data_IF_508663653158
#
_entry.id   IF_508663653158
#
_cell.length_a   1.000
_cell.length_b   1.000
_cell.length_c   1.000
_cell.angle_alpha   90.00
_cell.angle_beta   90.00
_cell.angle_gamma   90.00
#
_symmetry.space_group_name_H-M   'P 1'
#
loop_
_entity.id
_entity.type
_entity.pdbx_description
1 polymer ?
#
# COMPACT_ATOMS: atom_id res chain seq x y z
N UNK A 1 -10.54 -2.88 21.06
CA UNK A 1 -11.23 -1.77 20.17
C UNK A 1 -11.56 -0.53 20.44
N UNK A 2 -11.75 0.23 19.60
CA UNK A 2 -12.11 1.76 19.35
C UNK A 2 -12.98 2.49 18.70
N UNK A 3 -13.94 3.30 19.09
CA UNK A 3 -14.68 4.03 18.44
C UNK A 3 -13.77 4.75 17.28
N UNK A 4 -14.72 4.31 15.75
CA UNK A 4 -14.19 4.40 14.66
C UNK A 4 -14.62 6.47 14.73
N UNK A 5 -13.07 6.98 14.20
CA UNK A 5 -13.38 8.38 13.54
C UNK A 5 -14.75 9.04 12.64
N UNK A 6 -14.44 8.35 11.14
CA UNK A 6 -15.41 8.47 10.26
C UNK A 6 -16.31 7.46 9.69
N UNK A 7 -17.90 8.16 10.25
CA UNK A 7 -19.10 7.46 10.65
C UNK A 7 -20.52 8.65 10.84
N UNK A 8 -21.48 8.25 10.01
CA UNK A 8 -22.83 9.01 10.34
C UNK A 8 -23.14 7.76 10.96
N UNK A 9 -24.08 8.78 12.30
CA UNK A 9 -25.23 8.04 13.12
C UNK A 9 -26.75 8.25 12.25
N UNK A 10 -27.63 7.17 12.29
CA UNK A 10 -28.59 7.43 11.25
C UNK A 10 -30.11 6.67 12.24
N UNK A 11 -30.81 6.84 12.17
CA UNK A 11 -32.45 6.15 12.46
C UNK A 11 -32.03 4.69 13.04
N UNK A 12 -32.71 4.32 14.20
CA UNK A 12 -32.96 2.61 13.92
C UNK A 12 -31.26 2.22 14.47
N UNK A 13 -30.48 2.85 15.08
CA UNK A 13 -29.75 2.20 15.60
C UNK A 13 -28.09 2.49 14.32
N UNK A 14 -28.84 3.01 13.30
CA UNK A 14 -28.46 2.28 12.18
C UNK A 14 -26.81 3.11 12.07
N UNK A 15 -25.35 2.80 11.25
CA UNK A 15 -24.34 3.71 10.86
C UNK A 15 -24.28 3.94 9.52
N UNK A 16 -23.64 4.73 8.53
CA UNK A 16 -22.64 4.70 7.62
C UNK A 16 -20.94 5.00 7.93
N UNK A 17 -20.39 3.88 7.13
CA UNK A 17 -18.89 4.06 7.20
C UNK A 17 -18.40 4.86 6.49
N UNK A 18 -18.02 6.14 6.70
CA UNK A 18 -17.21 7.31 5.43
C UNK A 18 -15.81 7.22 5.11
N UNK A 19 -15.28 5.98 5.85
CA UNK A 19 -13.96 5.27 5.68
C UNK A 19 -13.12 5.47 4.74
N UNK A 20 -13.88 4.39 3.40
CA UNK A 20 -14.04 4.19 2.19
C UNK A 20 -15.16 4.34 1.34
N UNK A 21 -14.70 4.23 0.00
CA UNK A 21 -15.41 4.41 -1.37
C UNK A 21 -16.70 3.45 -1.05
N UNK A 22 -16.50 2.76 -0.36
CA UNK A 22 -17.94 1.48 -0.09
C UNK A 22 -18.78 1.78 0.27
N UNK A 23 -19.19 2.94 1.39
CA UNK A 23 -19.85 3.91 2.55
C UNK A 23 -20.68 2.72 2.86
N UNK A 24 -20.50 1.75 3.75
CA UNK A 24 -20.90 0.73 3.77
C UNK A 24 -22.21 0.81 5.50
N UNK A 25 -23.64 0.68 4.92
CA UNK A 25 -24.39 0.77 5.35
C UNK A 25 -24.65 -0.31 6.45
N UNK A 26 -24.65 -0.07 7.78
CA UNK A 26 -24.93 -1.26 9.09
C UNK A 26 -25.82 -0.90 9.87
N UNK A 27 -26.84 -2.38 9.57
CA UNK A 27 -28.04 -1.96 11.09
C UNK A 27 -26.95 -2.06 12.61
N UNK A 28 -27.60 -2.58 13.48
CA UNK A 28 -27.13 -2.86 14.74
C UNK A 28 -26.55 -4.42 14.41
N UNK A 29 -25.36 -4.56 15.04
CA UNK A 29 -24.36 -5.63 14.98
C UNK A 29 -23.96 -6.03 13.76
N UNK A 30 -24.42 -5.50 12.75
CA UNK A 30 -23.58 -5.94 11.49
C UNK A 30 -22.46 -5.12 11.65
N UNK A 31 -21.71 -6.01 10.70
CA UNK A 31 -19.81 -6.01 10.42
C UNK A 31 -19.63 -4.95 9.09
N UNK A 32 -18.76 -4.43 8.61
CA UNK A 32 -18.65 -3.70 7.64
C UNK A 32 -18.01 -4.79 6.59
N UNK A 33 -17.86 -4.49 5.01
CA UNK A 33 -17.05 -5.30 4.11
C UNK A 33 -15.60 -5.95 4.66
N UNK A 34 -15.22 -4.81 5.45
CA UNK A 34 -13.57 -4.97 5.73
C UNK A 34 -13.65 -6.09 6.43
N UNK A 35 -14.60 -6.37 7.47
CA UNK A 35 -14.53 -7.45 8.53
C UNK A 35 -14.20 -7.07 9.97
N UNK A 36 -13.42 -5.66 9.96
CA UNK A 36 -13.01 -5.29 11.27
C UNK A 36 -13.85 -3.88 11.85
N UNK A 37 -14.85 -3.54 11.12
CA UNK A 37 -15.73 -2.47 11.80
C UNK A 37 -17.14 -2.82 11.84
N UNK A 38 -17.37 -2.55 13.62
CA UNK A 38 -18.82 -3.29 13.60
C UNK A 38 -19.82 -2.19 14.13
N UNK A 39 -21.12 -1.85 14.10
CA UNK A 39 -21.92 -0.78 14.39
C UNK A 39 -22.25 -2.03 15.81
N UNK A 40 -22.05 -1.43 16.94
CA UNK A 40 -22.92 -1.51 18.31
C UNK A 40 -23.17 -0.92 19.04
N UNK A 41 -24.79 -0.54 19.40
CA UNK A 41 -25.54 0.09 19.80
C UNK A 41 -25.85 1.52 19.07
N UNK A 42 -25.76 1.92 18.07
CA UNK A 42 -25.59 2.71 16.76
C UNK A 42 -24.20 3.55 16.79
N UNK A 43 -23.13 2.78 17.30
CA UNK A 43 -21.47 3.44 17.14
C UNK A 43 -20.86 2.78 16.06
N UNK A 44 -20.14 3.24 15.27
CA UNK A 44 -19.01 2.66 14.79
C UNK A 44 -17.82 2.23 15.17
N UNK A 45 -17.56 0.75 15.66
CA UNK A 45 -16.55 0.42 15.85
C UNK A 45 -14.94 -0.22 15.77
N UNK A 46 -13.89 -0.05 15.57
CA UNK A 46 -12.66 -0.40 14.88
C UNK A 46 -12.04 -1.92 15.54
N UNK A 47 -12.51 -3.12 15.78
CA UNK A 47 -12.56 -4.69 15.91
C UNK A 47 -10.47 -4.48 15.90
N UNK A 48 -10.27 -4.40 14.97
CA UNK A 48 -8.71 -4.69 15.02
C UNK A 48 -7.76 -3.55 15.34
N UNK A 49 -8.28 -2.37 16.45
CA UNK A 49 -7.43 -1.68 17.12
C UNK A 49 -6.75 -2.10 17.77
N UNK A 50 -5.16 -2.00 17.96
CA UNK A 50 -4.13 -2.70 18.74
C UNK A 50 -3.90 -4.01 18.13
N UNK A 51 -4.35 -4.82 17.42
CA UNK A 51 -4.11 -5.73 16.76
C UNK A 51 -2.82 -6.08 16.04
N UNK A 52 -2.13 -6.42 16.19
CA UNK A 52 -0.43 -6.71 15.20
C UNK A 52 -0.86 -8.46 14.71
N UNK A 53 -1.28 -8.48 13.71
CA UNK A 53 -1.28 -10.10 12.73
C UNK A 53 0.31 -10.50 12.13
N UNK A 54 1.68 -9.72 12.16
CA UNK A 54 2.49 -9.70 11.74
C UNK A 54 3.14 -8.36 11.77
N UNK A 55 4.95 -9.00 12.93
CA UNK A 55 5.69 -7.91 12.79
C UNK A 55 7.27 -8.47 12.28
N UNK A 56 8.04 -7.25 11.31
CA UNK A 56 9.56 -7.87 10.97
C UNK A 56 9.94 -6.47 10.60
N UNK A 57 11.01 -6.92 10.68
CA UNK A 57 12.07 -5.59 10.53
C UNK A 57 12.78 -6.17 8.93
N UNK A 58 12.26 -5.29 8.39
CA UNK A 58 12.09 -5.86 6.69
C UNK A 58 13.06 -4.16 5.79
N UNK A 59 13.59 -5.08 4.64
CA UNK A 59 14.28 -3.88 3.75
C UNK A 59 13.31 -2.96 3.24
N UNK A 60 13.37 -1.56 3.13
CA UNK A 60 12.75 -0.82 2.70
C UNK A 60 11.96 -0.62 1.32
N UNK A 61 13.19 -1.87 0.39
CA UNK A 61 12.43 -2.08 -0.99
C UNK A 61 11.56 -3.06 -0.93
N UNK A 62 10.91 -3.84 0.43
CA UNK A 62 9.94 -4.81 -0.01
C UNK A 62 8.91 -4.05 0.51
N UNK A 63 8.90 -3.01 0.86
CA UNK A 63 7.74 -2.02 0.61
C UNK A 63 7.34 -0.82 -0.57
N UNK A 64 8.06 -1.55 -2.15
CA UNK A 64 8.52 -1.31 -2.74
C UNK A 64 8.78 0.18 -2.59
N UNK A 65 9.69 0.95 -2.18
CA UNK A 65 10.13 2.40 -2.26
C UNK A 65 11.79 2.36 -2.59
N UNK A 66 11.60 2.33 -3.65
CA UNK A 66 13.19 2.17 -3.94
C UNK A 66 13.73 3.63 -4.15
N UNK A 67 13.17 4.90 -3.91
CA UNK A 67 13.74 6.05 -3.56
C UNK A 67 13.52 6.87 -2.27
N UNK A 68 12.87 6.09 -1.43
CA UNK A 68 13.03 6.45 -0.04
C UNK A 68 13.77 5.71 1.06
N UNK A 69 14.55 6.39 1.57
CA UNK A 69 15.81 5.75 2.26
C UNK A 69 16.39 3.98 1.63
N UNK A 70 16.94 4.19 0.05
CA UNK A 70 17.52 2.80 -0.24
C UNK A 70 18.49 2.24 0.48
N UNK A 71 18.11 0.86 1.03
CA UNK A 71 18.82 -0.27 1.63
C UNK A 71 18.55 -0.03 3.07
N UNK A 72 17.86 0.63 4.07
CA UNK A 72 17.67 1.00 5.25
C UNK A 72 16.33 0.16 5.45
N UNK A 73 16.37 -0.32 6.79
CA UNK A 73 15.38 -1.13 8.05
C UNK A 73 14.30 -0.42 8.09
N UNK A 74 13.46 -1.18 8.19
CA UNK A 74 12.28 -0.79 8.38
C UNK A 74 11.23 -1.42 9.33
N UNK A 75 10.62 -1.09 10.52
CA UNK A 75 9.84 -2.14 11.05
C UNK A 75 8.48 -2.08 10.66
N UNK A 76 8.27 -3.36 10.23
CA UNK A 76 7.08 -3.45 9.33
C UNK A 76 5.96 -4.14 9.76
N UNK A 77 4.70 -3.92 10.32
CA UNK A 77 3.96 -4.34 11.02
C UNK A 77 2.53 -4.13 9.96
N UNK A 78 1.35 -4.97 10.55
CA UNK A 78 0.08 -5.57 9.94
C UNK A 78 -0.65 -5.83 10.95
N UNK A 79 -2.27 -5.78 10.36
CA UNK A 79 -3.08 -6.37 11.27
C UNK A 79 -3.96 -7.37 10.36
N UNK A 80 -5.28 -7.20 10.90
CA UNK A 80 -6.45 -7.78 9.86
C UNK A 80 -7.47 -7.27 9.74
N UNK A 81 -7.86 -7.56 8.13
CA UNK A 81 -9.21 -7.07 7.36
C UNK A 81 -8.53 -5.96 6.23
N UNK A 82 -9.22 -6.20 5.31
CA UNK A 82 -8.82 -5.08 4.20
C UNK A 82 -10.48 -4.47 3.63
N UNK A 83 -10.75 -3.51 2.63
CA UNK A 83 -11.75 -2.88 2.37
C UNK A 83 -11.93 -3.45 1.33
N UNK A 84 -10.72 -4.04 -0.06
CA UNK A 84 -10.72 -4.80 -0.90
C UNK A 84 -10.82 -6.51 -0.49
N UNK A 85 -11.62 -7.17 -1.54
CA UNK A 85 -11.60 -8.94 -1.95
C UNK A 85 -10.80 -9.50 -2.87
N UNK A 86 -9.71 -8.61 -3.29
CA UNK A 86 -8.50 -9.21 -4.23
C UNK A 86 -8.32 -10.68 -4.37
N UNK A 87 -9.31 -11.06 -5.37
CA UNK A 87 -9.16 -13.06 -5.75
C UNK A 87 -7.46 -13.67 -5.78
N UNK A 88 -6.36 -12.27 -6.15
CA UNK A 88 -5.21 -13.17 -5.93
C UNK A 88 -3.87 -12.53 -4.95
N UNK A 89 -4.89 -12.43 -4.30
CA UNK A 89 -4.45 -11.58 -2.61
C UNK A 89 -3.21 -12.90 -2.00
N UNK A 90 -1.65 -11.92 -1.63
CA UNK A 90 -1.15 -12.96 -1.23
C UNK A 90 -1.53 -13.42 0.16
N UNK A 91 -1.96 -12.58 0.86
CA UNK A 91 -2.29 -11.82 2.43
C UNK A 91 -3.75 -12.37 2.55
N UNK A 92 -4.32 -13.53 1.63
CA UNK A 92 -5.74 -13.47 1.93
C UNK A 92 -6.04 -13.74 3.00
N UNK A 93 -5.01 -14.22 3.88
CA UNK A 93 -5.48 -15.15 5.32
C UNK A 93 -5.95 -14.07 6.22
N UNK A 94 -5.42 -13.02 6.56
CA UNK A 94 -5.35 -12.05 7.54
C UNK A 94 -5.99 -10.27 6.69
N UNK A 95 -6.22 -10.65 5.37
CA UNK A 95 -6.83 -9.49 4.58
C UNK A 95 -8.50 -10.15 4.76
N UNK A 96 -8.90 -11.31 4.97
CA UNK A 96 -9.91 -11.64 4.24
C UNK A 96 -10.39 -12.46 5.86
N UNK A 97 -10.35 -12.25 7.01
CA UNK A 97 -10.51 -13.36 8.56
C UNK A 97 -11.75 -13.96 8.30
N UNK A 98 -11.76 -15.33 8.46
CA UNK A 98 -12.86 -15.77 8.28
C UNK A 98 -13.98 -16.26 9.69
N UNK A 99 -13.38 -15.56 10.62
CA UNK A 99 -14.30 -15.42 11.70
C UNK A 99 -13.81 -14.18 12.59
N UNK A 100 -13.92 -13.98 13.64
CA UNK A 100 -13.60 -12.82 14.92
C UNK A 100 -12.78 -13.34 15.66
N UNK A 101 -11.33 -14.49 15.32
CA UNK A 101 -10.71 -14.75 16.18
C UNK A 101 -9.51 -14.11 16.40
N UNK A 102 -9.38 -13.09 15.70
CA UNK A 102 -7.97 -12.01 15.60
C UNK A 102 -8.13 -11.25 17.13
N UNK A 103 -9.95 -10.91 17.49
CA UNK A 103 -9.92 -10.45 18.63
C UNK A 103 -9.71 -11.59 20.21
N UNK A 104 -9.10 -12.75 19.58
CA UNK A 104 -8.00 -13.52 21.15
C UNK A 104 -7.11 -12.87 20.95
N UNK A 105 -6.28 -12.21 19.97
CA UNK A 105 -4.96 -11.63 20.19
C UNK A 105 -4.73 -10.37 21.05
N UNK A 106 -3.46 -10.35 21.79
CA UNK A 106 -3.17 -9.25 22.75
C UNK A 106 -3.26 -7.84 22.00
N UNK A 107 -3.79 -7.14 22.61
CA UNK A 107 -3.33 -5.71 22.33
C UNK A 107 -2.49 -5.08 22.63
N UNK A 108 -1.71 -4.66 21.59
CA UNK A 108 -0.51 -4.27 21.41
C UNK A 108 -0.67 -2.42 21.45
N UNK A 109 -0.31 -2.36 22.70
CA UNK A 109 -0.13 -0.65 22.59
C UNK A 109 0.83 0.28 21.63
N UNK A 110 0.12 1.34 21.27
CA UNK A 110 1.18 2.17 20.51
C UNK A 110 2.31 2.69 20.99
N UNK A 111 2.35 3.10 22.04
CA UNK A 111 3.93 3.24 22.88
C UNK A 111 4.87 1.68 22.89
N UNK A 112 4.27 0.41 22.38
CA UNK A 112 5.07 -1.00 23.01
C UNK A 112 5.32 -0.98 21.33
N UNK A 113 4.99 -0.73 20.03
CA UNK A 113 5.43 -0.50 18.62
C UNK A 113 6.29 0.37 19.10
N UNK A 114 6.27 1.91 19.26
CA UNK A 114 6.97 2.58 19.52
C UNK A 114 8.67 2.07 20.32
N UNK A 115 8.30 1.57 20.94
CA UNK A 115 9.46 1.39 21.90
C UNK A 115 10.21 0.15 20.92
N UNK A 116 9.46 -0.35 20.35
CA UNK A 116 10.18 -1.64 19.57
C UNK A 116 10.91 -1.07 18.29
N UNK A 117 10.29 -0.02 17.60
CA UNK A 117 10.68 0.38 16.72
C UNK A 117 11.92 1.53 16.96
N UNK A 118 12.44 2.07 18.10
CA UNK A 118 13.49 3.21 18.76
C UNK A 118 14.76 1.41 19.36
N UNK A 119 14.14 0.21 19.96
CA UNK A 119 15.01 -0.15 20.24
C UNK A 119 15.72 -1.29 18.94
N UNK A 120 15.05 -1.02 17.73
CA UNK A 120 15.99 -1.61 16.42
C UNK A 120 17.02 -0.93 15.96
N UNK A 121 17.80 -1.93 15.74
CA UNK A 121 19.10 -1.26 14.90
C UNK A 121 18.92 -1.12 13.58
N UNK A 122 19.38 0.62 12.99
CA UNK A 122 19.17 0.67 11.93
C UNK A 122 17.76 0.92 11.66
N UNK A 123 17.12 0.75 12.00
CA UNK A 123 15.85 1.14 11.96
C UNK A 123 15.50 2.68 11.74
N UNK A 124 14.69 2.75 10.53
CA UNK A 124 14.73 4.24 10.07
C UNK A 124 12.94 4.54 10.80
N UNK A 125 11.91 3.68 10.74
CA UNK A 125 10.68 3.93 11.16
C UNK A 125 9.96 2.52 11.20
N UNK A 126 8.16 3.07 11.12
CA UNK A 126 7.40 2.03 10.59
C UNK A 126 6.74 2.35 9.28
N UNK A 127 6.53 0.99 8.83
CA UNK A 127 5.55 0.40 7.28
C UNK A 127 4.26 -0.22 8.00
N UNK A 128 3.11 0.45 7.83
CA UNK A 128 1.88 -0.43 7.59
C UNK A 128 1.49 -0.71 6.58
N UNK A 129 1.53 -2.65 6.70
CA UNK A 129 1.54 -3.28 5.70
C UNK A 129 0.98 -4.93 5.75
N UNK A 130 1.09 -5.48 5.06
CA UNK A 130 0.73 -6.96 4.66
C UNK A 130 -0.59 -6.88 4.78
N UNK A 131 -1.47 -6.38 5.05
CA UNK A 131 -2.97 -6.22 4.84
C UNK A 131 -3.45 -5.10 4.29
N UNK A 132 -4.90 -4.81 4.23
CA UNK A 132 -4.69 -2.87 3.85
C UNK A 132 -4.80 -1.99 5.77
N UNK A 133 -4.09 -1.34 6.04
CA UNK A 133 -3.83 -0.38 7.16
C UNK A 133 -4.57 0.63 7.16
N UNK A 134 -5.53 1.14 5.86
CA UNK A 134 -6.47 1.81 6.18
C UNK A 134 -7.86 1.67 6.99
N UNK A 135 -7.95 0.23 6.99
CA UNK A 135 -8.89 -0.72 7.84
C UNK A 135 -8.75 -0.50 9.78
N UNK A 136 -7.05 -0.21 9.80
CA UNK A 136 -7.03 0.26 10.76
C UNK A 136 -6.77 1.36 11.83
N UNK A 137 -7.46 2.32 10.80
CA UNK A 137 -7.16 4.22 10.67
C UNK A 137 -6.92 4.46 12.14
N UNK A 138 -8.13 4.21 13.03
CA UNK A 138 -7.43 5.17 14.48
C UNK A 138 -6.27 4.37 15.12
N UNK A 139 -5.93 3.22 14.94
CA UNK A 139 -4.42 3.02 15.44
C UNK A 139 -2.80 3.67 14.57
N UNK A 140 -3.51 3.15 13.48
CA UNK A 140 -2.15 3.52 12.72
C UNK A 140 -1.86 5.39 13.01
N UNK A 141 -3.32 6.17 12.68
CA UNK A 141 -3.25 7.35 13.11
C UNK A 141 -2.16 7.92 14.05
N UNK A 142 -3.15 7.47 15.15
CA UNK A 142 -2.40 7.48 16.52
C UNK A 142 -0.92 6.91 17.07
N UNK A 143 -0.25 5.81 16.14
CA UNK A 143 0.73 5.45 16.33
C UNK A 143 2.01 6.24 15.22
N UNK A 144 1.55 6.89 14.33
CA UNK A 144 1.76 7.64 12.88
C UNK A 144 2.65 8.99 14.29
N UNK A 145 1.41 9.76 14.25
CA UNK A 145 2.46 10.40 15.06
C UNK A 145 2.48 10.31 16.13
N UNK A 146 2.50 9.39 17.38
CA UNK A 146 4.29 9.43 18.12
C UNK A 146 5.22 8.75 17.71
N UNK A 147 5.60 8.09 16.17
CA UNK A 147 6.13 8.29 15.79
C UNK A 147 7.06 9.10 14.87
N UNK A 148 6.46 10.34 14.26
CA UNK A 148 6.71 11.44 14.27
C UNK A 148 6.99 12.16 14.93
N UNK A 149 7.38 12.18 16.18
CA UNK A 149 7.28 12.86 17.81
C UNK A 149 8.58 12.54 18.21
N UNK A 150 8.97 11.11 17.62
CA UNK A 150 10.59 10.31 17.97
C UNK A 150 11.09 10.33 17.10
N UNK A 151 10.95 11.23 15.79
CA UNK A 151 12.11 11.09 14.94
C UNK A 151 11.55 10.19 13.56
N UNK A 152 10.78 9.27 13.81
CA UNK A 152 10.80 7.59 12.94
C UNK A 152 9.73 8.40 11.58
N UNK A 153 10.44 7.20 10.49
CA UNK A 153 9.69 7.58 9.58
C UNK A 153 8.19 6.89 9.64
N UNK A 154 7.12 7.40 8.76
CA UNK A 154 5.90 6.74 8.20
C UNK A 154 5.79 6.20 7.11
N UNK A 155 5.53 4.76 6.76
CA UNK A 155 5.31 4.37 5.37
C UNK A 155 3.97 3.69 5.13
N UNK A 156 2.94 3.68 4.10
CA UNK A 156 2.29 3.25 4.23
C UNK A 156 1.73 2.62 2.62
N UNK A 157 1.67 1.12 2.75
CA UNK A 157 1.97 0.18 1.98
C UNK A 157 -0.16 -0.18 1.90
N UNK A 158 -0.55 0.39 0.37
CA UNK A 158 -2.08 0.59 0.68
C UNK A 158 -2.83 0.02 -1.27
N UNK A 159 -3.62 -0.28 -0.54
CA UNK A 159 -4.26 -0.47 -2.13
C UNK A 159 -4.99 1.12 -3.04
N UNK A 160 -4.55 1.73 -2.10
CA UNK A 160 -5.40 3.78 -2.04
C UNK A 160 -7.00 3.62 -2.14
N UNK A 161 -7.44 2.66 -1.79
CA UNK A 161 -9.53 2.96 -1.45
C UNK A 161 -9.90 3.14 -0.36
N UNK A 162 -9.43 4.89 0.08
CA UNK A 162 -10.27 5.28 1.06
C UNK A 162 -10.57 6.50 0.80
N UNK A 163 -11.70 7.60 1.15
CA UNK A 163 -12.62 8.56 0.91
C UNK A 163 -11.70 10.00 0.98
N UNK A 164 -11.87 10.81 0.66
CA UNK A 164 -10.87 12.27 0.44
C UNK A 164 -10.61 12.90 2.14
N UNK A 165 -11.96 12.95 3.06
CA UNK A 165 -11.89 13.12 4.14
C UNK A 165 -10.73 12.57 4.98
N UNK A 166 -10.68 11.71 5.58
CA UNK A 166 -9.88 10.46 6.11
C UNK A 166 -8.82 10.38 5.26
N UNK A 167 -8.20 10.42 4.09
CA UNK A 167 -7.08 10.58 3.44
C UNK A 167 -6.42 11.76 3.92
N UNK A 168 -6.90 13.04 3.94
CA UNK A 168 -6.18 14.64 3.76
C UNK A 168 -6.45 14.36 5.68
N UNK A 169 -6.75 13.79 6.53
CA UNK A 169 -6.47 13.95 7.62
C UNK A 169 -5.04 13.10 8.00
N UNK A 170 -4.80 11.85 7.73
CA UNK A 170 -3.80 10.78 8.08
C UNK A 170 -3.00 11.17 6.97
N UNK A 171 -2.78 11.75 5.83
CA UNK A 171 -1.49 12.06 5.17
C UNK A 171 -0.38 13.23 6.04
N UNK A 172 -0.82 13.87 6.68
CA UNK A 172 0.38 14.41 7.03
C UNK A 172 1.25 13.89 8.01
N UNK A 173 0.74 12.80 8.67
CA UNK A 173 1.72 11.73 9.71
C UNK A 173 1.95 10.75 8.71
N UNK A 174 2.15 10.83 7.60
CA UNK A 174 2.78 9.34 6.46
C UNK A 174 3.57 10.26 5.45
N UNK A 175 5.19 9.43 5.94
CA UNK A 175 6.33 10.24 4.65
C UNK A 175 6.32 9.90 3.41
N UNK A 176 5.77 8.64 3.15
CA UNK A 176 5.91 8.13 2.07
C UNK A 176 4.56 7.25 1.74
N UNK A 177 4.06 6.49 0.56
CA UNK A 177 2.87 5.87 0.45
C UNK A 177 3.61 4.93 -0.52
N UNK A 178 3.63 3.54 -0.83
CA UNK A 178 3.12 2.88 -2.32
C UNK A 178 1.86 2.06 -1.89
N UNK A 179 1.46 3.12 -3.66
CA UNK A 179 -0.42 2.61 -3.86
C UNK A 179 -0.32 1.28 -5.11
N UNK A 180 -1.00 0.48 -4.71
CA UNK A 180 -0.86 -0.49 -5.90
C UNK A 180 -2.62 -0.44 -6.44
N UNK A 181 -1.89 0.36 -7.79
CA UNK A 181 -2.71 0.64 -9.09
C UNK A 181 -2.68 -0.40 -9.71
N UNK A 182 -4.14 -1.62 -9.28
CA UNK A 182 -3.53 -2.92 -10.20
C UNK A 182 -4.42 -3.20 -10.97
N UNK A 183 -4.97 -2.68 -12.02
CA UNK A 183 -5.42 -2.11 -13.53
C UNK A 183 -5.55 -1.32 -13.74
N UNK A 184 -5.74 -0.84 -14.69
CA UNK A 184 -6.55 0.33 -15.56
C UNK A 184 -7.99 -0.10 -16.14
N UNK A 185 -8.49 -0.65 -15.22
CA UNK A 185 -9.79 -1.15 -16.21
C UNK A 185 -10.89 -1.18 -14.94
N UNK A 186 -11.94 -0.29 -14.25
CA UNK A 186 -12.90 -0.49 -13.97
C UNK A 186 -13.93 -1.78 -14.09
N UNK A 187 -13.61 -2.83 -14.65
CA UNK A 187 -14.44 -4.26 -14.89
C UNK A 187 -13.17 -4.98 -14.29
N UNK A 188 -11.69 -4.71 -14.25
CA UNK A 188 -11.20 -5.53 -13.53
C UNK A 188 -11.36 -4.81 -11.97
N UNK A 189 -11.54 -3.97 -11.77
CA UNK A 189 -11.47 -3.81 -10.19
C UNK A 189 -12.87 -4.22 -9.30
N UNK A 190 -13.78 -4.31 -10.14
CA UNK A 190 -15.31 -4.66 -9.73
C UNK A 190 -15.10 -6.37 -9.48
N UNK A 191 -14.77 -7.16 -10.50
CA UNK A 191 -14.79 -8.24 -10.40
C UNK A 191 -13.54 -9.04 -9.46
N UNK A 192 -12.78 -8.67 -9.93
CA UNK A 192 -11.43 -9.43 -9.19
C UNK A 192 -10.81 -8.55 -7.55
N UNK A 193 -11.47 -7.24 -7.26
CA UNK A 193 -10.86 -6.36 -6.45
C UNK A 193 -12.52 -6.13 -5.15
N UNK A 194 -13.72 -6.66 -6.05
CA UNK A 194 -14.90 -5.78 -5.55
C UNK A 194 -14.64 -4.54 -5.33
N UNK A 195 -13.82 -3.78 -6.12
CA UNK A 195 -13.98 -2.14 -5.67
C UNK A 195 -13.98 -1.62 -6.96
N UNK A 196 -13.87 -0.12 -6.90
CA UNK A 196 -13.72 0.87 -8.26
C UNK A 196 -12.62 1.62 -8.72
N UNK A 197 -12.08 1.64 -9.94
CA UNK A 197 -10.60 2.06 -10.28
C UNK A 197 -10.54 3.62 -9.61
N UNK A 198 -11.78 4.22 -9.94
CA UNK A 198 -11.77 5.92 -9.79
C UNK A 198 -11.38 6.54 -8.51
N UNK A 199 -11.49 5.91 -7.40
CA UNK A 199 -11.16 6.23 -6.23
C UNK A 199 -9.84 5.99 -6.22
N UNK A 200 -9.24 5.27 -6.63
CA UNK A 200 -7.72 5.00 -6.42
C UNK A 200 -6.59 6.06 -7.23
N UNK A 201 -7.20 6.38 -8.38
CA UNK A 201 -6.77 7.49 -8.77
C UNK A 201 -6.72 8.84 -8.28
N UNK A 202 -7.91 8.97 -8.00
CA UNK A 202 -8.00 10.12 -7.02
C UNK A 202 -7.01 9.86 -5.69
N UNK A 203 -6.80 9.29 -5.17
CA UNK A 203 -5.86 8.92 -4.20
C UNK A 203 -4.60 9.51 -4.48
N UNK A 204 -4.40 8.22 -5.58
CA UNK A 204 -3.04 8.70 -6.53
C UNK A 204 -2.65 10.32 -6.17
N UNK A 205 -3.61 11.21 -6.66
CA UNK A 205 -3.71 12.32 -7.23
C UNK A 205 -3.36 13.47 -5.78
N UNK A 206 -3.85 13.10 -5.30
CA UNK A 206 -3.87 13.96 -3.60
C UNK A 206 -3.00 14.10 -2.77
N UNK A 207 -2.18 12.01 -2.61
CA UNK A 207 -0.98 12.21 -2.13
C UNK A 207 0.20 12.52 -3.04
N UNK A 208 -0.02 12.80 -4.36
CA UNK A 208 0.78 13.52 -4.86
C UNK A 208 1.21 14.65 -4.80
N UNK A 209 -0.19 15.52 -4.74
CA UNK A 209 0.01 16.84 -4.39
C UNK A 209 0.43 17.69 -3.02
N UNK A 210 0.78 16.07 -1.93
CA UNK A 210 1.01 16.38 -0.93
C UNK A 210 2.83 16.43 -0.96
N UNK A 211 3.29 16.62 0.44
CA UNK A 211 4.76 16.58 0.51
C UNK A 211 5.26 14.86 1.16
N UNK A 212 3.84 14.02 1.13
CA UNK A 212 4.28 12.57 1.51
C UNK A 212 5.38 11.94 -0.05
N UNK A 213 6.27 11.26 -0.33
CA UNK A 213 6.70 10.61 -1.13
C UNK A 213 5.71 9.54 -1.33
N UNK A 214 5.79 9.16 -3.16
CA UNK A 214 4.69 8.04 -3.66
C UNK A 214 5.57 7.33 -4.75
N UNK A 215 5.12 6.65 -4.50
CA UNK A 215 5.58 4.98 -5.74
C UNK A 215 4.64 4.22 -6.08
N UNK A 216 4.41 3.78 -6.86
CA UNK A 216 3.41 3.26 -7.42
C UNK A 216 3.36 1.05 -7.51
N UNK A 217 2.64 0.28 -7.60
CA UNK A 217 2.89 -0.81 -7.88
C UNK A 217 2.07 -1.49 -8.69
N UNK A 218 2.47 -2.37 -9.43
CA UNK A 218 1.41 -2.81 -10.25
C UNK A 218 1.85 -4.28 -10.48
N UNK A 219 0.59 -5.30 -9.69
CA UNK A 219 0.98 -6.20 -9.36
C UNK A 219 0.34 -6.78 -11.15
N UNK A 220 1.64 -7.65 -12.36
CA UNK A 220 1.22 -7.70 -13.48
C UNK A 220 0.26 -9.42 -13.65
N UNK A 221 -0.80 -9.71 -13.69
CA UNK A 221 -1.63 -10.95 -14.03
C UNK A 221 -1.85 -10.99 -15.56
N UNK A 222 -1.46 -12.49 -15.44
CA UNK A 222 -1.95 -12.83 -17.04
C UNK A 222 -3.24 -13.04 -17.56
N UNK A 223 -3.76 -12.72 -18.58
CA UNK A 223 -5.18 -12.54 -18.90
C UNK A 223 -6.30 -12.03 -18.18
N UNK A 224 -5.21 -11.25 -17.22
CA UNK A 224 -6.70 -10.13 -16.25
C UNK A 224 -5.81 -8.50 -16.77
N UNK A 225 -4.52 -8.02 -16.57
CA UNK A 225 -4.56 -6.84 -16.56
C UNK A 225 -2.72 -7.01 -17.46
N UNK A 226 -2.92 -7.83 -18.43
CA UNK A 226 -1.34 -7.57 -19.12
C UNK A 226 -1.80 -7.11 -20.70
N UNK A 227 -2.73 -6.99 -20.97
CA UNK A 227 -2.96 -6.00 -21.86
C UNK A 227 -2.23 -4.45 -22.35
N UNK A 228 -0.86 -4.71 -23.47
CA UNK A 228 -0.70 -3.24 -23.49
C UNK A 228 -0.95 -2.15 -23.94
N UNK A 229 -2.23 -2.30 -24.68
CA UNK A 229 -2.94 -0.98 -25.07
C UNK A 229 -3.39 -0.33 -23.75
N UNK A 230 -4.16 -1.37 -22.79
CA UNK A 230 -4.74 -0.84 -20.83
C UNK A 230 -3.44 -0.36 -20.21
N UNK A 231 -2.20 -0.84 -20.68
CA UNK A 231 -0.94 -0.69 -19.76
C UNK A 231 -0.81 0.78 -20.17
N UNK A 232 0.04 1.09 -21.49
CA UNK A 232 0.15 2.02 -21.85
C UNK A 232 -1.09 3.43 -21.44
N UNK A 233 -2.04 2.96 -21.70
CA UNK A 233 -3.00 4.16 -21.35
C UNK A 233 -2.96 4.34 -19.83
N UNK A 234 -2.50 3.52 -19.10
CA UNK A 234 -2.26 3.70 -17.73
C UNK A 234 -1.05 4.16 -17.46
N UNK A 235 0.08 4.34 -18.52
CA UNK A 235 1.64 4.78 -18.17
C UNK A 235 1.53 6.21 -18.69
N UNK A 236 0.34 6.59 -19.81
CA UNK A 236 0.32 7.42 -20.01
C UNK A 236 -0.36 8.73 -19.37
N UNK A 237 -1.50 7.92 -18.71
CA UNK A 237 -2.05 9.02 -17.70
C UNK A 237 -1.27 9.10 -16.23
N UNK A 238 -0.84 8.18 -15.73
CA UNK A 238 0.69 8.65 -15.05
C UNK A 238 1.34 9.10 -15.21
N UNK A 239 1.98 9.73 -15.53
CA UNK A 239 3.02 10.62 -17.20
C UNK A 239 1.97 12.37 -16.83
N UNK A 240 0.47 11.87 -17.33
CA UNK A 240 0.53 13.55 -17.35
C UNK A 240 -0.23 13.88 -16.19
N UNK A 241 -0.90 13.06 -15.16
CA UNK A 241 -1.49 13.84 -14.27
C UNK A 241 -0.24 13.76 -13.22
N UNK A 242 0.94 12.62 -12.70
CA UNK A 242 1.50 12.57 -11.49
C UNK A 242 2.99 13.26 -12.33
N UNK A 243 3.16 13.16 -13.06
CA UNK A 243 4.65 13.39 -13.91
C UNK A 243 5.68 12.41 -14.23
N UNK A 244 6.38 12.69 -15.29
CA UNK A 244 7.29 11.93 -15.90
C UNK A 244 8.66 10.94 -14.99
N UNK A 245 8.48 11.83 -13.66
CA UNK A 245 8.79 11.06 -12.47
C UNK A 245 8.29 10.49 -11.75
N UNK A 246 7.30 10.06 -11.97
CA UNK A 246 6.72 8.99 -11.04
C UNK A 246 7.48 7.33 -10.89
N UNK A 247 7.52 6.64 -9.95
CA UNK A 247 7.78 5.88 -9.64
C UNK A 247 7.03 4.49 -10.02
N UNK A 248 6.99 4.07 -10.94
CA UNK A 248 6.35 2.82 -11.07
C UNK A 248 6.67 1.32 -10.93
N UNK A 249 6.34 0.23 -10.18
CA UNK A 249 7.29 -0.71 -9.71
C UNK A 249 6.14 -1.99 -10.63
N UNK A 250 6.39 -2.88 -11.16
CA UNK A 250 5.66 -4.22 -12.14
C UNK A 250 6.29 -5.11 -10.85
N UNK A 251 5.59 -6.12 -10.47
CA UNK A 251 5.79 -6.96 -10.06
C UNK A 251 5.58 -8.32 -10.45
N UNK A 252 5.99 -9.28 -10.49
CA UNK A 252 5.35 -10.87 -11.13
C UNK A 252 4.27 -11.20 -9.85
N UNK A 253 3.72 -11.58 -10.58
CA UNK A 253 2.42 -12.67 -10.49
C UNK A 253 2.92 -13.75 -9.67
N UNK A 254 2.29 -14.67 -8.91
CA UNK A 254 2.46 -16.12 -8.86
C UNK A 254 0.80 -16.18 -8.54
N UNK A 255 0.37 -17.58 -8.68
CA UNK A 255 -0.91 -18.36 -8.19
C UNK A 255 -1.16 -18.19 -6.70
N UNK A 256 -2.27 -17.45 -6.30
CA UNK A 256 -2.62 -17.06 -4.77
C UNK A 256 -4.21 -17.00 -4.63
N UNK A 257 -4.71 -17.39 -3.69
CA UNK A 257 -6.26 -17.75 -2.70
C UNK A 257 -7.46 -18.43 -3.89
N UNK A 258 -7.85 -16.99 -4.48
CA UNK A 258 -8.23 -17.81 -5.44
C UNK A 258 -8.85 -17.87 -7.05
N UNK A 259 -7.36 -17.07 -7.44
CA UNK A 259 -6.81 -16.58 -8.65
C UNK A 259 -6.02 -17.89 -8.99
N UNK A 260 -5.97 -18.56 -10.11
CA UNK A 260 -4.82 -19.90 -10.21
C UNK A 260 -4.28 -19.10 -12.31
N UNK A 261 -4.42 -18.24 -12.76
CA UNK A 261 -3.50 -18.18 -13.72
C UNK A 261 -2.05 -18.42 -13.71
N UNK A 262 -1.35 -18.61 -15.03
CA UNK A 262 -0.43 -18.83 -14.84
C UNK A 262 0.76 -17.49 -13.92
N UNK A 263 1.88 -18.15 -13.75
CA UNK A 263 2.88 -17.01 -13.11
C UNK A 263 3.51 -15.82 -14.67
N UNK A 264 3.60 -14.80 -13.53
CA UNK A 264 4.01 -14.14 -15.29
C UNK A 264 5.45 -14.52 -15.42
N UNK A 265 5.30 -14.38 -16.85
CA UNK A 265 6.53 -14.94 -17.87
C UNK A 265 7.51 -13.26 -17.93
N UNK A 266 8.78 -13.27 -17.82
CA UNK A 266 9.77 -12.50 -17.81
C UNK A 266 9.67 -11.45 -18.75
N UNK A 267 9.30 -11.94 -19.59
CA UNK A 267 9.25 -11.24 -21.27
C UNK A 267 8.09 -10.41 -21.12
N UNK A 268 6.74 -10.90 -20.58
CA UNK A 268 5.41 -9.79 -20.12
C UNK A 268 6.03 -8.71 -18.84
N UNK A 269 6.96 -8.77 -18.42
CA UNK A 269 7.53 -7.66 -17.37
C UNK A 269 7.80 -7.23 -18.31
N UNK A 270 9.15 -7.76 -19.16
CA UNK A 270 10.00 -6.92 -19.86
C UNK A 270 9.24 -5.81 -20.92
N UNK A 271 8.41 -6.61 -21.30
CA UNK A 271 7.51 -5.84 -22.33
C UNK A 271 7.12 -3.98 -21.64
N UNK A 272 6.47 -4.74 -20.67
CA UNK A 272 5.94 -3.25 -19.77
C UNK A 272 7.16 -2.53 -19.39
N UNK A 273 7.38 -3.17 -19.16
CA UNK A 273 8.99 -2.09 -18.31
C UNK A 273 9.57 -1.51 -19.41
N UNK A 274 9.40 -2.03 -21.14
CA UNK A 274 9.97 -0.74 -22.34
C UNK A 274 9.04 0.31 -22.40
N UNK A 275 7.68 -0.25 -22.28
CA UNK A 275 6.67 0.41 -22.41
C UNK A 275 6.67 1.59 -21.71
N UNK A 276 6.41 1.76 -20.55
CA UNK A 276 6.36 2.09 -18.80
C UNK A 276 7.77 3.45 -19.93
N UNK A 277 8.79 2.90 -19.82
CA UNK A 277 10.40 3.98 -20.05
C UNK A 277 10.40 4.61 -20.75
N UNK A 278 8.93 4.62 -21.66
CA UNK A 278 8.92 5.61 -22.89
C UNK A 278 8.24 6.86 -22.33
N UNK A 279 7.78 6.97 -21.46
CA UNK A 279 6.74 8.01 -20.78
C UNK A 279 7.51 8.37 -19.33
N UNK A 280 8.08 7.73 -18.18
CA UNK A 280 8.76 7.65 -17.13
C UNK A 280 9.81 7.11 -17.22
N UNK A 281 10.45 8.00 -16.36
CA UNK A 281 12.20 8.34 -15.99
C UNK A 281 11.77 6.98 -15.18
N UNK A 282 11.29 6.32 -14.27
CA UNK A 282 11.49 5.45 -12.93
C UNK A 282 10.40 4.12 -13.33
N UNK A 283 10.78 3.10 -13.61
CA UNK A 283 10.20 1.93 -13.98
C UNK A 283 11.22 1.00 -13.33
N UNK A 284 10.47 -0.03 -12.64
CA UNK A 284 11.31 -1.06 -11.36
C UNK A 284 10.61 -2.15 -11.90
N UNK A 285 11.30 -3.45 -11.90
CA UNK A 285 10.69 -4.80 -12.18
C UNK A 285 11.16 -5.58 -11.15
N UNK A 286 10.20 -6.39 -9.97
CA UNK A 286 10.12 -6.88 -8.88
C UNK A 286 9.75 -8.18 -9.09
N UNK A 287 10.14 -9.18 -8.13
CA UNK A 287 9.56 -10.44 -7.57
C UNK A 287 9.86 -11.67 -8.48
N UNK A 288 11.04 -10.91 -9.20
CA UNK A 288 11.78 -11.93 -10.31
C UNK A 288 13.54 -11.36 -9.86
N UNK A 289 14.35 -12.09 -10.38
CA UNK A 289 15.69 -11.88 -10.53
C UNK A 289 15.89 -11.79 -12.01
N UNK A 290 16.07 -10.52 -12.75
CA UNK A 290 16.76 -10.41 -14.03
C UNK A 290 17.87 -8.96 -14.18
N UNK A 291 18.43 -9.18 -14.53
CA UNK A 291 19.64 -8.73 -14.98
C UNK A 291 19.07 -6.68 -15.70
N UNK A 292 17.59 -6.63 -15.67
CA UNK A 292 17.64 -5.25 -16.11
C UNK A 292 16.02 -5.19 -15.28
N UNK A 293 15.93 -3.79 -14.81
CA UNK A 293 14.86 -3.06 -14.27
C UNK A 293 14.47 -3.35 -12.27
N UNK A 294 16.06 -3.94 -11.94
CA UNK A 294 16.37 -3.33 -10.32
C UNK A 294 16.95 -2.38 -10.20
N UNK A 295 18.14 -1.82 -10.96
CA UNK A 295 18.86 -0.46 -10.83
C UNK A 295 18.04 0.54 -10.61
N UNK A 296 18.88 1.78 -9.88
CA UNK A 296 18.70 3.20 -10.10
C UNK A 296 19.33 3.36 -11.37
N UNK A 297 19.08 3.94 -12.52
CA UNK A 297 19.97 4.28 -13.56
C UNK A 297 20.08 6.08 -13.67
N UNK A 298 20.53 7.06 -13.24
CA UNK A 298 20.59 8.61 -13.70
C UNK A 298 19.71 8.48 -15.13
N UNK A 299 19.23 9.31 -15.11
CA UNK A 299 18.39 10.24 -16.72
C UNK A 299 19.05 10.36 -17.68
N UNK A 300 19.95 11.47 -16.86
CA UNK A 300 21.11 12.11 -17.56
C UNK A 300 22.32 11.19 -18.00
N UNK A 301 23.02 11.17 -17.08
CA UNK A 301 24.02 10.60 -17.34
C UNK A 301 24.17 9.17 -17.07
N UNK A 302 22.87 7.98 -17.30
CA UNK A 302 22.99 6.72 -17.11
C UNK A 302 23.89 5.58 -16.35
N UNK A 303 24.55 6.16 -15.44
CA UNK A 303 25.02 5.76 -14.49
C UNK A 303 24.35 5.01 -12.82
N UNK A 304 25.17 4.14 -12.91
CA UNK A 304 24.09 3.14 -11.59
C UNK A 304 24.13 3.92 -10.59
N UNK A 305 23.40 4.61 -9.81
CA UNK A 305 23.08 5.69 -8.99
C UNK A 305 23.27 4.99 -7.58
N UNK A 306 22.11 3.91 -7.63
CA UNK A 306 21.32 2.96 -6.64
C UNK A 306 21.42 1.25 -7.43
N UNK A 307 22.53 0.27 -6.94
CA UNK A 307 22.41 -1.04 -7.02
C UNK A 307 21.78 -1.65 -6.66
N UNK A 308 20.80 -2.88 -7.18
CA UNK A 308 20.45 -3.39 -5.95
C UNK A 308 20.21 -5.30 -6.62
N UNK A 309 20.62 -6.16 -6.08
CA UNK A 309 20.28 -7.42 -6.26
C UNK A 309 19.36 -8.08 -4.98
N UNK A 310 18.42 -8.53 -5.11
CA UNK A 310 17.31 -8.90 -4.29
C UNK A 310 17.17 -8.13 -3.33
N UNK A 311 17.19 -8.30 -1.78
CA UNK A 311 17.21 -7.35 -1.10
C UNK A 311 18.54 -6.46 -1.04
N UNK A 312 19.62 -6.92 -1.32
CA UNK A 312 21.27 -6.00 -0.97
C UNK A 312 20.97 -4.89 -2.18
N UNK A 313 20.77 -3.88 -0.86
CA UNK A 313 21.06 -2.20 -1.64
C UNK A 313 22.60 -1.69 -1.55
N UNK A 314 22.83 -1.06 -2.43
CA UNK A 314 24.36 -0.31 -2.66
C UNK A 314 24.11 1.20 -3.17
N UNK A 315 24.23 2.59 -2.58
CA UNK A 315 23.75 3.30 -3.14
C UNK A 315 25.44 3.88 -3.82
N UNK A 316 25.86 3.79 -5.07
CA UNK A 316 27.15 3.67 -5.76
C UNK A 316 27.60 5.30 -6.60
N UNK A 317 26.65 5.71 -6.47
CA UNK A 317 26.72 7.32 -7.81
C UNK A 317 26.40 8.17 -7.49
N UNK A 318 25.85 8.15 -5.93
CA UNK A 318 25.07 10.20 -5.50
C UNK A 318 25.66 11.16 -4.34
N UNK A 319 26.72 11.49 -4.40
CA UNK A 319 26.92 12.77 -3.15
C UNK A 319 25.85 12.57 -1.99
N UNK A 320 26.26 13.32 -0.96
CA UNK A 320 25.67 13.93 0.38
C UNK A 320 23.91 14.61 -0.02
N UNK A 321 24.73 15.34 -0.74
CA UNK A 321 22.97 15.90 -1.17
C UNK A 321 22.38 15.21 -2.55
N UNK A 322 22.62 13.98 -3.01
CA UNK A 322 21.55 12.89 -4.02
C UNK A 322 21.79 13.33 -5.08
N UNK A 323 23.53 13.96 -5.39
CA UNK A 323 23.06 14.21 -6.65
C UNK A 323 24.40 13.59 -7.49
N UNK A 324 23.97 12.78 -8.75
CA UNK A 324 24.69 11.86 -9.32
C UNK A 324 26.12 12.34 -10.15
#
# INVERSE_FOLDING_TARGET
>A
MQEALFYEKLEDEKVRCLLCPHECLLNEGKIGICRVRKNISGELYALNDGIISSANLDPIEKKPLYHFYPGSLILSIGSYGCNMHCQFCQNWDISQPKDSNFNLQPIVPTSEVIKTALNQKENIGIAYTYNEPIVSYEYVMKTAAIAKENGLKNVMVSNGFINQEPLLQILPFIDAWNIDLKAFDDSFYKRLTGARLAPVLETLKTVRRSNAHLEITMLVIPGENDDANEFKQMVDWLANELGEDTILHLSRYFPRYRHQSAITPAHKLLEFYNIARQRLHWTYVGNIELDIGSNSICPKCQNIVVWRKGYHTAVRGLDEAGNC
#
